data_IF_896313085060
#
_entry.id   IF_896313085060
#
_cell.length_a   1.000
_cell.length_b   1.000
_cell.length_c   1.000
_cell.angle_alpha   90.00
_cell.angle_beta   90.00
_cell.angle_gamma   90.00
#
_symmetry.space_group_name_H-M   'P 1'
#
loop_
_entity.id
_entity.type
_entity.pdbx_description
1 polymer ?
#
# COMPACT_ATOMS: atom_id res chain seq x y z
N UNK A 1 32.07 -25.13 14.62
CA UNK A 1 31.77 -24.07 15.04
C UNK A 1 30.93 -24.35 13.67
N UNK A 2 29.39 -24.12 13.31
CA UNK A 2 28.53 -24.46 11.95
C UNK A 2 28.29 -22.87 11.90
N UNK A 3 28.18 -22.28 10.71
CA UNK A 3 27.72 -21.01 10.32
C UNK A 3 26.16 -20.93 10.38
N UNK A 4 26.39 -20.09 11.57
CA UNK A 4 25.01 -19.04 11.71
C UNK A 4 24.50 -18.85 10.42
N UNK A 5 23.16 -19.67 10.33
CA UNK A 5 22.12 -19.20 9.40
C UNK A 5 21.64 -17.56 9.59
N UNK A 6 22.04 -16.15 8.30
CA UNK A 6 21.80 -15.75 8.30
C UNK A 6 20.75 -15.23 7.88
N UNK A 7 19.53 -15.00 9.23
CA UNK A 7 18.39 -14.46 9.45
C UNK A 7 18.57 -12.84 8.57
N UNK A 8 18.76 -12.00 7.92
CA UNK A 8 18.56 -11.11 7.48
C UNK A 8 17.57 -10.72 7.70
N UNK A 9 17.44 -10.08 9.05
CA UNK A 9 16.53 -9.11 9.70
C UNK A 9 15.95 -7.95 8.88
N UNK A 10 14.92 -8.00 8.67
CA UNK A 10 13.99 -7.26 7.50
C UNK A 10 13.79 -5.99 8.12
N UNK A 11 14.86 -5.05 7.82
CA UNK A 11 14.83 -3.70 8.14
C UNK A 11 13.28 -3.61 8.70
N UNK A 12 12.86 -2.86 10.01
CA UNK A 12 11.34 -2.51 10.12
C UNK A 12 11.14 -1.36 9.51
N UNK A 13 10.05 -0.78 9.12
CA UNK A 13 9.47 0.08 8.46
C UNK A 13 10.18 1.36 9.03
N UNK A 14 9.54 1.42 9.99
CA UNK A 14 9.99 2.88 10.63
C UNK A 14 11.56 3.08 10.64
N UNK A 15 12.48 2.01 10.94
CA UNK A 15 13.50 2.12 10.88
C UNK A 15 14.24 2.59 9.31
N UNK A 16 13.53 2.04 8.34
CA UNK A 16 13.68 2.48 6.88
C UNK A 16 12.83 4.09 7.12
N UNK A 17 11.78 4.50 7.84
CA UNK A 17 11.76 5.98 6.96
C UNK A 17 12.55 6.61 7.87
N UNK A 18 13.25 6.62 9.09
CA UNK A 18 13.86 7.22 9.54
C UNK A 18 15.64 6.95 8.53
N UNK A 19 15.94 5.93 8.45
CA UNK A 19 17.21 6.24 7.43
C UNK A 19 16.62 6.76 6.06
N UNK A 20 15.32 6.89 5.57
CA UNK A 20 15.73 7.22 4.37
C UNK A 20 15.66 9.00 4.67
N UNK A 21 14.92 9.35 6.36
CA UNK A 21 14.92 11.06 6.28
C UNK A 21 16.47 11.31 6.72
N UNK A 22 17.42 10.74 7.33
CA UNK A 22 18.66 10.77 7.52
C UNK A 22 19.77 11.01 6.10
N UNK A 23 19.60 10.34 5.03
CA UNK A 23 20.10 10.29 3.81
C UNK A 23 19.42 11.83 3.57
N UNK A 24 18.49 12.31 3.76
CA UNK A 24 18.09 13.45 2.99
C UNK A 24 16.90 12.26 1.84
N UNK A 25 16.66 11.83 1.81
CA UNK A 25 15.95 10.77 0.61
C UNK A 25 14.08 11.29 0.62
N UNK A 26 13.31 11.62 2.12
CA UNK A 26 12.52 11.92 2.43
C UNK A 26 12.83 12.86 3.90
N UNK A 27 11.75 14.53 2.83
CA UNK A 27 11.58 15.41 4.17
C UNK A 27 10.55 14.96 5.58
N UNK A 28 11.47 14.78 6.82
CA UNK A 28 10.37 14.66 7.91
C UNK A 28 9.05 14.95 8.16
N UNK A 29 9.36 16.72 6.91
CA UNK A 29 7.92 17.00 7.49
C UNK A 29 6.96 16.52 6.35
N UNK A 30 7.02 15.72 5.16
CA UNK A 30 6.54 14.42 4.41
C UNK A 30 5.93 13.49 5.70
N UNK A 31 7.09 12.96 6.24
CA UNK A 31 6.26 11.91 7.93
C UNK A 31 5.28 12.30 8.34
N UNK A 32 5.71 13.69 9.26
CA UNK A 32 4.69 14.45 9.80
C UNK A 32 3.11 14.07 9.14
N UNK A 33 3.03 14.82 8.11
CA UNK A 33 1.89 14.86 6.91
C UNK A 33 1.05 13.91 6.83
N UNK A 34 1.66 12.45 6.38
CA UNK A 34 1.33 11.18 6.56
C UNK A 34 1.06 10.61 7.83
N UNK A 35 1.48 10.70 8.35
CA UNK A 35 1.41 10.24 10.23
C UNK A 35 -0.43 11.28 10.40
N UNK A 36 -0.19 12.38 9.84
CA UNK A 36 -1.27 13.30 10.17
C UNK A 36 -2.61 12.92 9.82
N UNK A 37 -2.44 12.38 8.24
CA UNK A 37 -3.30 11.93 7.81
C UNK A 37 -3.78 10.94 8.20
N UNK A 38 -2.86 9.73 8.61
CA UNK A 38 -3.38 8.40 9.33
C UNK A 38 -4.28 8.77 10.59
N UNK A 39 -3.89 9.42 11.33
CA UNK A 39 -4.50 9.44 12.79
C UNK A 39 -6.13 10.23 12.29
N UNK A 40 -5.81 11.36 11.13
CA UNK A 40 -7.00 12.11 11.13
C UNK A 40 -7.98 11.08 10.23
N UNK A 41 -8.00 10.30 9.27
CA UNK A 41 -8.63 9.30 8.18
C UNK A 41 -8.48 7.96 7.90
N UNK A 42 -7.17 7.39 7.89
CA UNK A 42 -7.16 5.96 8.02
C UNK A 42 -6.96 4.97 9.42
N UNK A 43 -7.01 5.99 10.34
CA UNK A 43 -7.10 5.17 11.57
C UNK A 43 -8.30 4.39 12.27
N UNK A 44 -9.48 4.68 11.82
CA UNK A 44 -10.90 4.60 12.01
C UNK A 44 -11.66 3.27 10.55
N UNK A 45 -9.92 2.44 9.74
CA UNK A 45 -10.52 1.78 8.67
C UNK A 45 -11.48 2.53 7.14
N UNK A 46 -10.90 2.34 6.41
CA UNK A 46 -11.30 2.63 5.22
C UNK A 46 -12.30 2.04 4.30
N UNK A 47 -13.50 2.42 3.89
CA UNK A 47 -14.55 1.19 3.32
C UNK A 47 -14.01 1.29 1.52
N UNK A 48 -13.99 -0.15 1.26
CA UNK A 48 -13.71 -0.13 -0.01
C UNK A 48 -15.27 -0.69 -0.63
N UNK A 49 -15.09 -0.54 -1.91
CA UNK A 49 -16.42 -0.36 -3.03
C UNK A 49 -17.11 -1.52 -2.61
N UNK A 50 -16.51 -2.66 -2.31
CA UNK A 50 -17.16 -4.19 -2.15
C UNK A 50 -17.71 -4.46 -0.42
N UNK A 51 -18.08 -3.19 0.15
CA UNK A 51 -18.24 -2.69 1.30
C UNK A 51 -17.18 -3.57 2.73
N UNK A 52 -16.37 -3.80 2.13
CA UNK A 52 -14.99 -4.41 2.88
C UNK A 52 -14.42 -3.38 3.76
N UNK A 53 -14.42 -3.17 5.17
CA UNK A 53 -13.30 -2.32 6.30
C UNK A 53 -11.71 -3.19 6.33
N UNK A 54 -11.22 -2.03 5.20
CA UNK A 54 -9.42 -2.31 5.75
C UNK A 54 -8.62 -1.18 6.38
N UNK A 55 -8.49 -1.78 7.59
CA UNK A 55 -7.43 -0.99 8.37
C UNK A 55 -6.03 -1.05 7.92
N UNK A 56 -5.71 0.05 8.46
CA UNK A 56 -3.99 0.57 8.01
C UNK A 56 -3.08 0.95 9.38
N UNK A 57 -2.46 0.19 9.59
CA UNK A 57 -2.03 0.38 11.06
C UNK A 57 -0.32 1.29 10.82
N UNK A 58 0.21 1.82 11.56
CA UNK A 58 1.08 2.81 11.61
C UNK A 58 2.29 1.82 10.78
N UNK A 59 2.39 0.76 11.01
CA UNK A 59 3.71 -0.06 10.47
C UNK A 59 2.94 0.38 8.91
N UNK A 60 2.09 -0.36 8.50
CA UNK A 60 1.41 -0.13 7.54
C UNK A 60 1.56 0.97 6.48
N UNK A 61 1.27 1.67 7.36
CA UNK A 61 1.49 3.34 6.80
C UNK A 61 2.82 3.67 6.60
N UNK A 62 4.21 3.44 7.12
CA UNK A 62 5.28 3.33 7.43
C UNK A 62 5.72 2.22 5.75
N UNK A 63 4.96 0.72 5.67
CA UNK A 63 4.92 0.53 4.45
C UNK A 63 5.16 0.96 3.07
N UNK A 64 4.27 1.52 3.07
CA UNK A 64 3.32 2.46 1.87
C UNK A 64 4.36 3.84 1.29
N UNK A 65 4.36 4.62 2.79
CA UNK A 65 5.23 6.00 2.14
C UNK A 65 6.70 5.82 1.34
N UNK A 66 7.07 4.55 2.08
CA UNK A 66 8.52 4.43 1.10
C UNK A 66 8.73 5.08 -0.03
N UNK A 67 6.91 4.23 -1.17
CA UNK A 67 7.70 5.33 -2.41
C UNK A 67 7.18 6.58 -2.41
N UNK A 68 8.42 7.36 -2.54
CA UNK A 68 8.07 8.68 -3.25
C UNK A 68 6.94 9.45 -3.64
N UNK A 69 5.97 8.72 -4.44
CA UNK A 69 4.54 8.85 -4.99
C UNK A 69 3.74 8.65 -4.23
N UNK A 70 4.15 8.14 -2.96
CA UNK A 70 3.34 8.18 -1.60
C UNK A 70 3.04 8.94 -0.70
N UNK A 71 4.34 9.39 -0.63
CA UNK A 71 4.57 10.00 1.08
C UNK A 71 4.37 11.67 0.24
N UNK A 72 4.79 11.96 -0.92
CA UNK A 72 4.14 13.36 -1.55
C UNK A 72 3.07 14.15 -1.68
N UNK A 73 1.96 12.45 -1.42
CA UNK A 73 0.77 12.87 -1.64
C UNK A 73 0.29 11.50 -0.82
N UNK A 74 0.13 11.34 0.30
CA UNK A 74 0.08 10.60 1.32
C UNK A 74 -1.84 10.06 1.29
N UNK A 75 -2.87 11.06 0.83
CA UNK A 75 -3.45 11.29 0.24
C UNK A 75 -4.15 10.09 -0.56
N UNK A 76 -3.45 9.79 -1.75
CA UNK A 76 -3.47 8.52 -2.58
C UNK A 76 -3.56 7.56 -1.86
N UNK A 77 -3.36 7.29 -0.65
CA UNK A 77 -3.50 5.93 0.24
C UNK A 77 -5.43 5.64 0.11
N UNK A 78 -5.96 7.14 0.36
CA UNK A 78 -7.48 6.83 0.55
C UNK A 78 -7.80 6.37 -0.61
N UNK A 79 -7.64 7.41 -1.64
CA UNK A 79 -8.07 7.21 -2.71
C UNK A 79 -7.88 5.97 -3.60
N UNK A 80 -7.29 5.36 -3.46
CA UNK A 80 -6.78 3.81 -3.89
C UNK A 80 -7.60 2.93 -3.18
N UNK A 81 -7.94 2.82 -1.96
CA UNK A 81 -8.58 2.14 -0.90
C UNK A 81 -10.53 2.36 -1.83
N UNK A 82 -10.69 3.74 -1.76
CA UNK A 82 -11.87 4.42 -2.03
C UNK A 82 -12.02 3.69 -3.79
N UNK A 83 -11.33 3.50 -4.37
CA UNK A 83 -11.89 3.47 -5.72
C UNK A 83 -10.97 1.88 -6.73
N UNK A 84 -10.88 1.06 -5.53
CA UNK A 84 -11.06 -0.40 -5.94
C UNK A 84 -12.32 -1.04 -7.31
N UNK A 85 -11.44 -1.86 -8.09
CA UNK A 85 -11.97 -1.87 -9.13
C UNK A 85 -12.41 -3.37 -9.40
N UNK A 86 -11.32 -4.09 -8.79
CA UNK A 86 -10.74 -5.56 -9.06
C UNK A 86 -10.46 -5.93 -7.94
N UNK A 87 -10.88 -7.45 -7.20
CA UNK A 87 -9.76 -8.18 -6.16
C UNK A 87 -9.88 -8.88 -6.85
N UNK A 88 -8.64 -10.00 -6.30
CA UNK A 88 -8.14 -11.28 -6.64
C UNK A 88 -7.31 -12.45 -5.47
N UNK A 89 -7.95 -13.38 -5.43
CA UNK A 89 -6.98 -13.75 -4.19
C UNK A 89 -5.94 -14.24 -4.87
N UNK A 90 -4.86 -14.59 -3.68
CA UNK A 90 -3.55 -14.46 -3.49
C UNK A 90 -3.41 -15.90 -2.40
N UNK A 91 -2.07 -16.47 -2.69
CA UNK A 91 -1.95 -17.74 -1.60
C UNK A 91 -1.93 -17.30 -0.28
N UNK A 92 -1.92 -18.10 0.63
CA UNK A 92 -2.02 -17.88 2.10
C UNK A 92 -3.14 -16.68 2.73
N UNK A 93 -4.61 -16.12 2.18
CA UNK A 93 -5.58 -15.77 1.93
C UNK A 93 -5.41 -14.28 1.70
N UNK A 94 -4.63 -13.83 1.23
CA UNK A 94 -4.08 -12.38 0.84
C UNK A 94 -4.90 -12.39 -0.20
N UNK A 95 -5.00 -11.01 -0.37
CA UNK A 95 -5.27 -10.66 -1.76
C UNK A 95 -4.51 -9.36 -2.80
N UNK A 96 -4.92 -9.40 -3.74
CA UNK A 96 -4.43 -8.09 -4.90
C UNK A 96 -5.92 -7.31 -4.99
N UNK A 97 -5.85 -6.27 -4.82
CA UNK A 97 -6.84 -5.13 -5.13
C UNK A 97 -5.78 -4.01 -5.99
N UNK A 98 -7.08 -3.82 -6.92
CA UNK A 98 -6.49 -2.90 -7.95
C UNK A 98 -7.65 -1.87 -8.06
N UNK A 99 -6.61 -0.74 -8.12
CA UNK A 99 -7.58 0.82 -8.35
C UNK A 99 -7.41 1.58 -9.27
N UNK A 100 -7.97 2.21 -9.52
CA UNK A 100 -8.28 3.15 -10.52
C UNK A 100 -8.73 4.66 -10.04
N UNK A 101 -8.14 5.92 -10.23
CA UNK A 101 -9.18 6.89 -10.05
C UNK A 101 -7.99 8.34 -10.74
N UNK A 102 -8.80 9.19 -11.14
CA UNK A 102 -8.11 10.41 -11.77
C UNK A 102 -7.56 11.31 -10.87
N UNK A 103 -6.54 11.79 -11.23
CA UNK A 103 -5.78 12.86 -10.65
C UNK A 103 -5.15 13.82 -11.60
N UNK A 104 -5.46 14.96 -11.43
CA UNK A 104 -4.38 15.87 -12.26
C UNK A 104 -4.38 15.82 -13.89
N UNK A 105 -5.78 15.09 -14.09
CA UNK A 105 -6.39 15.02 -15.27
C UNK A 105 -5.36 13.89 -15.77
N UNK A 106 -4.78 13.09 -15.37
CA UNK A 106 -4.28 11.58 -15.70
C UNK A 106 -4.99 10.22 -14.90
N UNK A 107 -4.99 9.59 -15.06
CA UNK A 107 -5.83 8.29 -14.86
C UNK A 107 -4.36 7.17 -14.03
N UNK A 108 -4.41 6.81 -12.36
CA UNK A 108 -3.72 6.80 -11.84
C UNK A 108 -4.16 5.01 -11.77
N UNK A 109 -3.28 4.07 -11.74
CA UNK A 109 -3.58 2.81 -11.18
C UNK A 109 -2.78 2.36 -9.98
N UNK A 110 -3.22 1.55 -8.70
CA UNK A 110 -2.53 0.57 -8.03
C UNK A 110 -2.70 -0.28 -7.62
N UNK A 111 -2.14 -1.05 -7.23
CA UNK A 111 -1.86 -2.55 -6.98
C UNK A 111 -1.82 -2.67 -5.54
N UNK A 112 -2.82 -2.86 -4.22
CA UNK A 112 -2.91 -2.97 -3.26
C UNK A 112 -2.68 -4.61 -2.45
N UNK A 113 -1.37 -4.86 -1.46
CA UNK A 113 -2.04 -6.31 -0.88
C UNK A 113 -2.31 -6.11 -0.01
N UNK A 114 -3.74 -6.78 0.47
CA UNK A 114 -4.35 -6.98 1.56
C UNK A 114 -3.85 -8.15 2.05
N UNK A 115 -4.13 -8.02 3.57
CA UNK A 115 -4.10 -9.62 4.46
C UNK A 115 -5.20 -10.18 4.69
N UNK A 116 -5.37 -11.16 5.52
CA UNK A 116 -6.70 -12.04 5.98
C UNK A 116 -7.05 -11.81 6.74
N UNK A 117 -6.67 -10.71 7.98
CA UNK A 117 -7.26 -9.76 8.55
C UNK A 117 -7.52 -8.22 8.13
N UNK A 118 -7.72 -8.27 6.92
CA UNK A 118 -8.07 -6.79 6.31
C UNK A 118 -7.21 -5.62 6.75
N UNK A 119 -5.52 -5.83 6.83
CA UNK A 119 -4.68 -4.98 6.77
C UNK A 119 -4.02 -4.55 5.44
N UNK A 120 -3.99 -3.64 5.22
CA UNK A 120 -3.06 -2.84 3.92
C UNK A 120 -1.61 -2.88 4.18
N UNK A 121 -1.03 -4.10 3.62
CA UNK A 121 0.25 -4.47 3.96
C UNK A 121 1.07 -3.62 3.20
N UNK A 122 1.23 -3.67 1.73
CA UNK A 122 1.78 -2.94 0.22
C UNK A 122 0.67 -2.08 -0.13
N UNK A 123 1.05 -0.59 -0.88
CA UNK A 123 0.44 -0.63 -1.56
C UNK A 123 1.70 0.27 -3.03
N UNK A 124 1.39 0.11 -4.41
CA UNK A 124 2.14 0.59 -5.27
C UNK A 124 1.54 0.78 -6.37
N UNK A 125 2.04 2.41 -6.83
CA UNK A 125 1.30 3.02 -8.03
C UNK A 125 2.16 1.91 -9.28
N UNK A 126 1.09 1.75 -10.28
CA UNK A 126 1.48 0.94 -11.48
C UNK A 126 0.86 1.45 -12.58
N UNK A 127 1.51 1.03 -13.20
CA UNK A 127 1.39 1.68 -14.75
C UNK A 127 0.04 0.44 -15.77
N UNK A 128 -0.31 0.75 -16.76
CA UNK A 128 -1.30 -0.01 -17.82
C UNK A 128 -0.39 -1.38 -17.80
N UNK A 129 0.67 -1.46 -18.40
CA UNK A 129 1.56 -3.07 -18.76
C UNK A 129 1.69 -3.49 -17.37
N UNK A 130 1.83 -3.38 -16.15
CA UNK A 130 2.01 -3.79 -15.06
C UNK A 130 0.51 -4.43 -14.84
N UNK A 131 -0.75 -3.55 -14.84
CA UNK A 131 -1.77 -3.94 -14.71
C UNK A 131 -2.08 -5.40 -15.56
N UNK A 132 -1.98 -5.43 -16.89
CA UNK A 132 -1.97 -6.90 -17.56
C UNK A 132 -1.15 -7.45 -17.73
N UNK A 133 0.02 -7.34 -16.81
CA UNK A 133 0.82 -8.31 -16.41
C UNK A 133 0.09 -9.05 -14.64
N UNK A 134 -0.42 -8.52 -14.06
CA UNK A 134 -1.17 -9.17 -13.29
C UNK A 134 -2.29 -9.69 -13.43
N UNK A 135 -2.69 -9.31 -14.58
CA UNK A 135 -4.32 -9.78 -14.08
C UNK A 135 -4.23 -11.00 -15.21
N UNK A 136 -3.05 -11.44 -15.97
CA UNK A 136 -3.10 -12.40 -16.94
C UNK A 136 -2.40 -13.63 -15.77
N UNK A 137 -1.44 -13.10 -14.61
CA UNK A 137 -0.86 -14.45 -14.50
C UNK A 137 -0.94 -14.69 -12.59
N UNK A 138 -1.83 -14.09 -12.08
CA UNK A 138 -2.10 -13.71 -10.71
C UNK A 138 -3.94 -13.59 -10.60
N UNK A 139 -4.02 -15.15 -9.64
CA UNK A 139 -5.31 -15.39 -8.69
C UNK A 139 -6.42 -15.42 -9.34
N UNK A 140 -7.36 -16.15 -9.26
CA UNK A 140 -9.13 -15.68 -9.10
C UNK A 140 -9.24 -14.78 -8.87
N UNK A 141 -10.57 -13.90 -9.57
CA UNK A 141 -10.76 -13.19 -9.39
C UNK A 141 -12.04 -12.56 -8.57
N UNK A 142 -12.01 -12.33 -7.29
CA UNK A 142 -13.13 -12.54 -6.09
C UNK A 142 -13.88 -12.00 -5.68
N UNK A 143 -13.86 -10.38 -6.56
CA UNK A 143 -14.94 -9.23 -6.84
C UNK A 143 -14.61 -8.52 -7.80
N UNK A 144 -15.43 -7.58 -8.69
CA UNK A 144 -15.24 -6.65 -8.79
C UNK A 144 -16.28 -5.55 -9.99
N UNK A 145 -16.68 -4.53 -9.70
CA UNK A 145 -16.92 -3.60 -10.11
C UNK A 145 -16.91 -3.50 -11.98
#
# INVERSE_FOLDING_TARGET
MGPKSGQGSAEPPRERIERLVAEGLMPWAAVEQAERLWQERLRHSVTMPNGEQVWITLDDLYHVIVDSRIWRHPERIVRALESVFEIRALEHGRRLAFSRWYEGGRERLAALVLYPDRTLRTMHLIDERRLRRYTRKVGEVVWRQ
#
